data_IF_979201506044
#
_entry.id   IF_979201506044
#
_cell.length_a   1.000
_cell.length_b   1.000
_cell.length_c   1.000
_cell.angle_alpha   90.00
_cell.angle_beta   90.00
_cell.angle_gamma   90.00
#
_symmetry.space_group_name_H-M   'P 1'
#
loop_
_entity.id
_entity.type
_entity.pdbx_description
1 polymer ?
#
# COMPACT_ATOMS: atom_id res chain seq x y z
N UNK A 1 -11.75 -22.25 8.92
CA UNK A 1 -11.96 -20.94 6.99
C UNK A 1 -11.64 -19.71 7.85
N UNK A 2 -10.78 -19.03 6.72
CA UNK A 2 -10.13 -17.75 7.62
C UNK A 2 -11.30 -16.87 7.32
N UNK A 3 -10.99 -15.65 8.33
CA UNK A 3 -12.02 -14.58 7.86
C UNK A 3 -12.07 -14.09 6.93
N UNK A 4 -13.12 -13.40 6.18
CA UNK A 4 -13.11 -12.56 4.92
C UNK A 4 -12.82 -11.42 5.49
N UNK A 5 -11.75 -10.49 4.47
CA UNK A 5 -11.80 -9.42 4.68
C UNK A 5 -13.10 -8.57 4.21
N UNK A 6 -13.37 -7.62 5.20
CA UNK A 6 -14.39 -6.51 5.10
C UNK A 6 -13.60 -4.96 4.41
N UNK A 7 -12.45 -5.06 4.75
CA UNK A 7 -11.84 -3.90 3.95
C UNK A 7 -10.23 -4.14 4.19
N UNK A 8 -9.79 -2.77 4.50
CA UNK A 8 -8.22 -2.60 4.56
C UNK A 8 -8.09 -0.83 5.26
N UNK A 9 -6.85 -0.83 5.89
CA UNK A 9 -6.39 0.18 6.25
C UNK A 9 -4.96 0.40 5.56
N UNK A 10 -4.81 1.65 4.73
CA UNK A 10 -3.87 1.93 3.82
C UNK A 10 -2.86 3.00 4.40
N UNK A 11 -1.79 3.05 4.50
CA UNK A 11 -0.79 4.06 4.76
C UNK A 11 0.03 4.24 3.48
N UNK A 12 0.49 4.97 3.40
CA UNK A 12 1.56 6.09 2.25
C UNK A 12 2.44 6.51 3.34
N UNK A 13 3.67 6.61 3.54
CA UNK A 13 4.83 7.01 4.12
C UNK A 13 6.10 7.54 3.45
N UNK A 14 6.70 8.09 4.13
CA UNK A 14 7.98 8.62 3.80
C UNK A 14 9.18 8.68 4.99
N UNK A 15 10.19 8.75 4.80
CA UNK A 15 11.48 8.71 5.60
C UNK A 15 12.43 9.15 5.34
N UNK A 16 13.44 9.51 6.03
CA UNK A 16 14.66 10.01 5.92
C UNK A 16 15.28 9.30 4.91
N UNK A 17 15.91 9.31 3.99
CA UNK A 17 16.88 8.68 2.93
C UNK A 17 17.73 8.22 4.15
N UNK A 18 18.39 8.10 4.94
CA UNK A 18 19.53 7.99 5.46
C UNK A 18 19.18 6.79 6.25
N UNK A 19 17.47 6.81 6.80
CA UNK A 19 16.88 5.96 8.06
C UNK A 19 16.59 4.85 7.26
N UNK A 20 16.39 4.72 6.12
CA UNK A 20 15.72 3.77 5.05
C UNK A 20 15.79 2.29 5.59
N UNK A 21 17.27 1.91 5.96
CA UNK A 21 18.02 0.41 6.50
C UNK A 21 17.34 0.32 7.31
N UNK A 22 17.02 1.33 8.51
CA UNK A 22 16.90 0.81 10.40
C UNK A 22 15.32 0.99 10.32
N UNK A 23 14.98 1.98 9.51
CA UNK A 23 13.24 1.98 9.30
C UNK A 23 12.93 0.88 9.16
N UNK A 24 13.35 0.16 7.67
CA UNK A 24 12.90 -1.00 7.46
C UNK A 24 12.89 -1.98 8.23
N UNK A 25 13.99 -2.27 9.08
CA UNK A 25 14.45 -3.44 9.98
C UNK A 25 13.62 -3.16 10.82
N UNK A 26 13.02 -1.85 11.40
CA UNK A 26 12.13 -2.08 12.66
C UNK A 26 11.12 -2.29 12.15
N UNK A 27 10.45 -2.32 11.29
CA UNK A 27 9.19 -2.29 10.27
C UNK A 27 8.85 -3.60 10.54
N UNK A 28 9.81 -4.95 10.02
CA UNK A 28 9.56 -6.11 10.04
C UNK A 28 9.76 -6.77 11.04
N UNK A 29 10.67 -6.08 12.28
CA UNK A 29 10.80 -6.67 13.49
C UNK A 29 10.28 -6.78 14.95
N UNK A 30 9.57 -5.21 14.81
CA UNK A 30 9.07 -4.42 15.95
C UNK A 30 7.49 -4.19 15.75
N UNK A 31 7.28 -3.63 14.34
CA UNK A 31 5.67 -2.57 14.04
C UNK A 31 5.03 -3.18 13.48
N UNK A 32 4.98 -4.30 12.28
CA UNK A 32 3.84 -4.85 11.45
C UNK A 32 3.25 -5.77 13.05
N UNK A 33 4.66 -6.72 14.01
CA UNK A 33 4.13 -8.28 14.41
C UNK A 33 2.90 -7.95 15.28
N UNK A 34 3.19 -6.56 15.98
CA UNK A 34 1.65 -5.89 17.00
C UNK A 34 0.50 -5.83 16.23
N UNK A 35 0.53 -5.08 15.09
CA UNK A 35 -0.51 -4.94 14.46
C UNK A 35 -1.22 -6.26 13.82
N UNK A 36 -0.65 -6.70 13.25
CA UNK A 36 -1.22 -8.66 12.82
C UNK A 36 -1.39 -9.66 13.84
N UNK A 37 -0.79 -9.06 15.26
CA UNK A 37 -1.50 -9.65 16.78
C UNK A 37 -2.93 -9.41 16.84
N UNK A 38 -3.47 -8.30 16.39
CA UNK A 38 -4.94 -7.71 16.50
C UNK A 38 -6.10 -8.62 16.04
N UNK A 39 -6.64 -9.18 16.75
CA UNK A 39 -7.82 -10.11 16.53
C UNK A 39 -8.83 -9.91 15.03
N UNK A 40 -8.93 -8.62 14.52
CA UNK A 40 -9.47 -8.73 13.32
C UNK A 40 -8.61 -8.04 12.53
N UNK A 41 -7.47 -7.71 12.33
CA UNK A 41 -6.31 -8.02 11.24
C UNK A 41 -6.20 -9.14 10.74
N UNK A 42 -6.40 -9.73 9.55
CA UNK A 42 -6.71 -10.80 8.59
C UNK A 42 -5.22 -10.89 8.09
N UNK A 43 -4.63 -10.20 7.45
CA UNK A 43 -3.05 -9.92 7.03
C UNK A 43 -2.62 -8.55 6.26
N UNK A 44 -1.29 -8.31 6.44
CA UNK A 44 -0.40 -7.32 6.37
C UNK A 44 0.46 -7.73 5.12
N UNK A 45 0.69 -6.00 4.28
CA UNK A 45 1.92 -6.46 3.39
C UNK A 45 2.39 -4.61 3.41
N UNK A 46 3.81 -5.19 2.53
CA UNK A 46 4.76 -3.63 2.85
C UNK A 46 5.08 -3.84 1.29
N UNK A 47 5.30 -2.27 0.79
CA UNK A 47 5.45 -1.85 -0.27
C UNK A 47 6.62 -0.87 -0.38
N UNK A 48 7.23 -0.56 -1.59
CA UNK A 48 8.10 0.45 -2.05
C UNK A 48 7.91 0.84 -3.52
N UNK A 49 8.04 1.90 -3.48
CA UNK A 49 8.30 2.67 -4.97
C UNK A 49 9.50 2.84 -5.28
N UNK A 50 10.55 1.93 -5.99
CA UNK A 50 11.86 3.08 -6.12
C UNK A 50 12.09 3.47 -7.29
N UNK A 51 12.84 4.72 -7.21
CA UNK A 51 12.85 5.51 -8.38
C UNK A 51 12.23 5.08 -9.91
N UNK A 52 12.38 4.18 -10.54
CA UNK A 52 11.73 4.00 -11.77
C UNK A 52 10.64 3.66 -11.52
N UNK A 53 9.72 3.00 -10.45
CA UNK A 53 8.34 3.35 -10.13
C UNK A 53 8.17 4.24 -9.47
N UNK A 54 8.40 5.30 -9.28
CA UNK A 54 8.53 6.48 -9.17
C UNK A 54 8.22 7.32 -10.62
N UNK A 55 8.98 7.86 -11.52
CA UNK A 55 9.33 7.91 -12.70
C UNK A 55 8.21 7.51 -13.83
N UNK A 56 7.53 6.67 -13.76
CA UNK A 56 6.04 6.42 -13.88
C UNK A 56 5.16 6.52 -13.54
N UNK A 57 4.94 7.29 -12.33
CA UNK A 57 4.07 7.27 -11.24
C UNK A 57 2.97 8.57 -12.19
N UNK A 58 1.77 8.06 -12.12
CA UNK A 58 0.96 9.60 -12.32
C UNK A 58 0.46 10.01 -10.74
N UNK A 59 0.49 11.43 -10.85
CA UNK A 59 -0.57 11.77 -10.13
C UNK A 59 0.05 13.81 -10.20
N UNK A 60 -1.01 14.49 -9.55
CA UNK A 60 -0.71 15.45 -9.81
C UNK A 60 0.70 16.38 -8.97
N UNK A 61 1.67 17.01 -9.90
CA UNK A 61 2.89 17.26 -9.19
C UNK A 61 3.17 18.36 -8.24
N UNK A 62 1.73 18.63 -7.67
CA UNK A 62 1.43 19.71 -6.42
C UNK A 62 0.78 18.83 -5.40
N UNK A 63 0.07 17.46 -5.69
CA UNK A 63 -0.02 16.57 -4.70
C UNK A 63 0.36 16.14 -3.40
N UNK A 64 0.06 16.72 -2.40
CA UNK A 64 1.21 16.81 -0.96
C UNK A 64 1.60 14.90 -0.69
N UNK A 65 0.58 14.34 -1.09
CA UNK A 65 0.84 12.59 -0.80
C UNK A 65 1.11 11.89 -1.82
N UNK A 66 0.92 12.20 -3.30
CA UNK A 66 1.70 11.10 -4.06
C UNK A 66 2.71 12.07 -5.14
N UNK A 67 2.64 13.31 -5.14
CA UNK A 67 3.64 14.17 -5.73
C UNK A 67 4.85 14.52 -5.25
N UNK A 68 5.75 14.44 -6.44
CA UNK A 68 6.85 15.31 -5.66
C UNK A 68 7.82 14.26 -5.28
N UNK A 69 7.75 13.12 -5.90
CA UNK A 69 8.88 11.80 -5.31
C UNK A 69 8.47 10.88 -3.96
N UNK A 70 7.53 11.65 -3.02
CA UNK A 70 6.49 11.53 -1.66
C UNK A 70 6.00 9.88 -1.93
N UNK A 71 5.60 9.52 -1.00
CA UNK A 71 5.31 8.28 -0.35
C UNK A 71 5.91 6.88 -1.44
N UNK A 72 7.01 7.14 -0.78
CA UNK A 72 8.26 5.94 -0.90
C UNK A 72 7.98 4.96 -0.57
N UNK A 73 7.04 4.57 0.61
CA UNK A 73 6.37 3.19 1.19
C UNK A 73 4.90 3.09 1.34
N UNK A 74 4.43 2.19 1.11
CA UNK A 74 3.07 1.85 0.96
C UNK A 74 3.18 0.40 2.41
N UNK A 75 2.29 0.66 3.07
CA UNK A 75 1.88 -0.43 3.84
C UNK A 75 0.00 -0.46 3.83
N UNK A 76 -0.33 -1.76 3.36
CA UNK A 76 -1.54 -2.44 3.88
C UNK A 76 -2.08 -2.64 4.95
N UNK A 77 -3.46 -3.18 5.77
CA UNK A 77 -4.01 -4.02 6.44
C UNK A 77 -5.27 -4.48 6.36
N UNK A 78 -5.59 -5.67 5.97
CA UNK A 78 -7.09 -6.28 5.59
C UNK A 78 -7.60 -6.37 7.27
N UNK A 79 -8.56 -6.19 7.13
CA UNK A 79 -9.44 -6.06 8.27
C UNK A 79 -10.67 -7.11 7.80
N UNK A 80 -10.74 -7.77 9.03
CA UNK A 80 -12.65 -8.38 8.87
C UNK A 80 -13.53 -7.84 9.60
N UNK A 81 -13.22 -6.57 10.46
CA UNK A 81 -14.29 -5.74 10.40
C UNK A 81 -14.45 -4.21 9.74
N UNK A 82 -15.06 -3.21 9.82
CA UNK A 82 -15.38 -2.30 9.35
C UNK A 82 -13.55 -1.65 9.58
N UNK A 83 -13.14 -1.13 8.42
CA UNK A 83 -11.77 -0.52 8.68
C UNK A 83 -11.74 0.42 9.29
N UNK A 84 -12.51 1.38 9.19
CA UNK A 84 -13.28 2.51 10.32
C UNK A 84 -13.03 2.30 11.63
N UNK A 85 -14.11 0.95 12.21
CA UNK A 85 -13.29 0.47 13.61
C UNK A 85 -12.03 -0.06 14.03
N UNK A 86 -11.20 -0.38 13.26
CA UNK A 86 -10.30 -1.24 13.07
C UNK A 86 -9.31 -0.50 13.41
N UNK A 87 -8.70 0.63 12.56
CA UNK A 87 -8.09 1.84 12.55
C UNK A 87 -7.79 2.32 14.15
N UNK A 88 -9.47 2.41 15.02
CA UNK A 88 -9.79 3.35 16.42
C UNK A 88 -8.72 2.18 17.05
N UNK A 89 -8.83 0.56 16.75
CA UNK A 89 -8.02 -0.22 18.08
C UNK A 89 -6.48 0.03 17.57
N UNK A 90 -6.06 -0.09 15.95
CA UNK A 90 -4.84 -0.04 15.64
C UNK A 90 -3.94 1.56 16.55
N UNK A 91 -4.92 2.62 16.41
CA UNK A 91 -4.55 3.56 16.77
C UNK A 91 -4.39 3.59 18.74
N UNK A 92 -5.28 2.96 18.93
CA UNK A 92 -5.45 2.81 20.97
C UNK A 92 -3.80 1.33 20.82
N UNK A 93 -3.98 0.84 19.85
CA UNK A 93 -2.48 -0.22 20.65
C UNK A 93 -1.38 0.76 20.06
N UNK A 94 -1.27 1.57 19.05
CA UNK A 94 -0.28 2.47 19.19
C UNK A 94 0.33 3.51 20.06
N UNK A 95 -0.80 3.69 20.80
CA UNK A 95 -0.19 4.68 21.90
C UNK A 95 -0.03 3.84 23.01
N UNK A 96 -0.50 2.44 22.94
CA UNK A 96 0.39 1.69 23.92
C UNK A 96 1.95 1.23 23.66
N UNK A 97 1.76 1.02 22.83
CA UNK A 97 3.63 0.83 21.96
C UNK A 97 4.47 2.40 22.21
N UNK A 98 3.96 3.42 21.94
CA UNK A 98 4.59 4.42 22.20
C UNK A 98 4.87 4.66 23.79
N UNK A 99 3.68 4.98 24.73
CA UNK A 99 4.17 4.33 26.09
C UNK A 99 5.19 3.55 26.72
N UNK A 100 4.98 2.48 25.88
CA UNK A 100 6.10 1.28 26.48
C UNK A 100 7.88 1.54 25.40
N UNK A 101 7.74 2.74 24.76
CA UNK A 101 8.90 3.17 24.11
C UNK A 101 9.30 2.39 22.77
N UNK A 102 8.01 1.36 22.39
CA UNK A 102 8.37 0.54 21.42
C UNK A 102 8.33 1.10 20.03
N UNK A 103 8.52 2.24 19.79
CA UNK A 103 8.06 3.02 19.03
C UNK A 103 9.93 4.03 18.23
N UNK A 104 10.57 4.00 19.31
CA UNK A 104 11.59 4.95 19.33
C UNK A 104 12.44 4.70 18.28
N UNK A 105 12.75 2.88 17.99
CA UNK A 105 13.51 2.51 17.00
C UNK A 105 13.37 3.02 15.27
N UNK A 106 12.26 3.57 15.11
CA UNK A 106 11.04 3.82 13.84
C UNK A 106 12.54 5.19 12.80
N UNK A 107 12.79 5.97 13.84
CA UNK A 107 13.81 7.43 13.38
C UNK A 107 12.90 8.45 12.56
N UNK A 108 13.47 8.48 12.06
CA UNK A 108 12.71 9.75 11.04
C UNK A 108 11.93 9.89 9.82
N UNK A 109 10.73 10.10 10.19
CA UNK A 109 9.51 9.53 9.12
C UNK A 109 8.10 10.28 9.10
N UNK A 110 7.35 10.31 8.43
CA UNK A 110 5.66 10.58 8.19
C UNK A 110 4.63 9.96 7.15
N UNK A 111 3.69 9.31 7.99
CA UNK A 111 2.48 8.99 7.40
C UNK A 111 2.05 10.25 6.51
N UNK A 112 2.58 10.30 5.15
CA UNK A 112 1.36 10.92 4.27
C UNK A 112 -0.08 11.14 3.85
N UNK A 113 0.00 9.67 4.00
CA UNK A 113 -1.94 9.72 3.88
C UNK A 113 -2.07 8.39 4.51
N UNK A 114 -3.02 8.54 5.65
CA UNK A 114 -4.14 7.25 6.27
C UNK A 114 -5.01 6.95 5.87
N UNK A 115 -5.90 5.95 5.09
CA UNK A 115 -7.16 5.81 4.66
C UNK A 115 -7.75 4.20 4.98
N UNK A 116 -8.89 4.29 5.63
CA UNK A 116 -10.09 3.24 5.83
C UNK A 116 -10.52 3.16 5.10
N UNK A 117 -10.68 1.89 3.82
CA UNK A 117 -10.92 1.49 2.67
C UNK A 117 -11.79 0.44 2.94
N UNK A 118 -13.10 0.45 2.55
CA UNK A 118 -14.39 -0.63 2.64
C UNK A 118 -14.08 -0.74 1.45
N UNK A 119 -13.99 -2.64 1.74
CA UNK A 119 -13.84 -3.26 0.23
C UNK A 119 -15.47 -3.39 -0.40
N UNK A 120 -15.38 -3.00 -1.91
CA UNK A 120 -16.42 -2.80 -2.64
C UNK A 120 -17.22 -3.92 -3.61
N UNK A 121 -15.85 -4.83 -4.25
CA UNK A 121 -15.68 -5.56 -5.16
C UNK A 121 -14.48 -6.14 -5.22
N UNK A 122 -14.14 -7.76 -5.51
CA UNK A 122 -12.92 -8.24 -5.96
C UNK A 122 -13.09 -9.14 -7.12
N UNK A 123 -11.97 -9.19 -7.96
CA UNK A 123 -12.01 -10.40 -8.67
C UNK A 123 -10.52 -11.24 -8.61
N UNK A 124 -10.48 -12.30 -9.76
CA UNK A 124 -9.22 -13.00 -9.86
C UNK A 124 -9.15 -13.76 -11.42
N UNK A 125 -7.73 -13.75 -11.46
CA UNK A 125 -7.41 -14.37 -12.56
C UNK A 125 -8.25 -15.58 -12.48
N UNK A 126 -9.06 -15.71 -13.93
CA UNK A 126 -9.86 -17.06 -14.69
C UNK A 126 -9.61 -18.11 -13.70
N UNK A 127 -8.20 -18.52 -14.32
CA UNK A 127 -7.08 -19.64 -14.01
C UNK A 127 -7.38 -20.46 -12.77
N UNK A 128 -7.64 -19.48 -11.53
CA UNK A 128 -7.10 -19.62 -10.42
C UNK A 128 -8.54 -19.90 -9.80
N UNK A 129 -8.78 -20.45 -8.57
CA UNK A 129 -9.81 -20.69 -7.95
C UNK A 129 -10.21 -20.40 -6.66
N UNK A 130 -10.01 -19.58 -6.30
CA UNK A 130 -9.82 -18.49 -5.23
C UNK A 130 -11.35 -17.54 -4.93
N UNK A 131 -11.48 -18.07 -3.27
CA UNK A 131 -12.58 -17.38 -3.09
C UNK A 131 -12.50 -15.94 -2.29
N UNK A 132 -13.35 -15.98 -1.86
CA UNK A 132 -13.71 -14.04 -1.50
C UNK A 132 -11.76 -13.64 0.29
N UNK A 133 -12.25 -15.56 0.88
CA UNK A 133 -11.52 -15.02 1.47
C UNK A 133 -10.19 -14.84 1.45
N UNK A 134 -9.46 -15.90 -0.12
CA UNK A 134 -8.28 -16.12 -0.61
C UNK A 134 -7.55 -14.88 -0.90
N UNK A 135 -7.93 -13.99 -1.05
CA UNK A 135 -7.36 -12.78 -2.62
C UNK A 135 -7.09 -11.68 -1.47
N UNK A 136 -6.57 -11.32 -0.08
CA UNK A 136 -5.79 -10.77 0.55
C UNK A 136 -4.73 -11.53 0.72
N UNK A 137 -4.40 -12.91 0.70
CA UNK A 137 -3.09 -13.97 1.01
C UNK A 137 -2.86 -13.96 -0.15
N UNK A 138 -2.90 -13.74 -1.75
CA UNK A 138 -2.47 -14.07 -2.90
C UNK A 138 -1.14 -13.55 -2.97
N UNK A 139 -0.16 -14.63 -3.01
CA UNK A 139 1.17 -14.31 -3.42
C UNK A 139 1.09 -13.43 -4.94
N UNK A 140 2.13 -12.29 -4.97
CA UNK A 140 2.59 -11.40 -5.38
C UNK A 140 3.73 -10.63 -5.31
N UNK A 141 4.10 -10.11 -6.77
CA UNK A 141 5.83 -9.70 -6.20
C UNK A 141 5.51 -8.10 -6.46
N UNK A 142 4.36 -7.23 -6.61
CA UNK A 142 4.06 -5.67 -6.63
C UNK A 142 2.76 -5.38 -6.92
N UNK A 143 2.57 -4.41 -6.69
CA UNK A 143 0.83 -3.97 -6.17
C UNK A 143 1.10 -2.23 -7.22
N UNK A 144 -0.43 -2.38 -7.71
CA UNK A 144 -0.33 -1.28 -8.66
C UNK A 144 -1.52 -0.66 -7.49
N UNK A 145 -1.25 0.19 -7.39
CA UNK A 145 -2.79 1.16 -6.80
C UNK A 145 -3.06 2.54 -7.73
N UNK A 146 -4.90 2.18 -8.28
CA UNK A 146 -4.84 3.69 -8.72
C UNK A 146 -6.29 4.16 -7.62
N UNK A 147 -6.12 4.91 -7.55
CA UNK A 147 -7.32 6.13 -7.06
C UNK A 147 -7.83 6.86 -8.06
N UNK A 148 -9.18 6.91 -7.91
CA UNK A 148 -10.39 7.79 -8.79
C UNK A 148 -11.30 7.85 -8.22
N UNK A 149 -12.24 8.54 -8.71
CA UNK A 149 -13.72 9.01 -8.52
C UNK A 149 -14.53 8.29 -9.29
N UNK A 150 -14.41 7.04 -9.70
CA UNK A 150 -15.43 6.61 -10.85
C UNK A 150 -15.83 5.15 -10.10
N UNK A 151 -17.36 5.31 -9.84
CA UNK A 151 -17.76 4.07 -8.97
C UNK A 151 -17.73 2.65 -9.82
N UNK A 152 -17.33 1.86 -9.95
CA UNK A 152 -16.66 0.29 -10.78
C UNK A 152 -16.61 -0.81 -9.34
N UNK A 153 -16.73 -1.96 -10.36
CA UNK A 153 -15.85 -3.02 -9.77
C UNK A 153 -14.44 -2.81 -10.14
N UNK A 154 -14.01 -3.97 -9.29
CA UNK A 154 -12.61 -4.12 -9.44
C UNK A 154 -12.07 -5.16 -11.25
N UNK A 155 -11.30 -4.62 -11.67
CA UNK A 155 -10.55 -4.55 -12.67
C UNK A 155 -9.32 -5.40 -13.13
N UNK A 156 -9.36 -6.48 -13.42
CA UNK A 156 -8.03 -7.37 -14.38
C UNK A 156 -7.61 -6.96 -15.26
N UNK A 157 -6.23 -7.60 -15.21
CA UNK A 157 -5.46 -6.81 -16.29
C UNK A 157 -4.32 -7.77 -16.91
N UNK A 158 -3.15 -7.79 -17.28
CA UNK A 158 -2.09 -9.05 -17.88
C UNK A 158 -0.86 -8.71 -16.38
N UNK A 159 -0.59 -9.86 -16.19
CA UNK A 159 0.10 -9.99 -14.71
C UNK A 159 -1.14 -9.50 -13.43
N UNK A 160 -2.35 -9.31 -13.12
CA UNK A 160 -2.92 -9.16 -12.05
C UNK A 160 -3.39 -10.17 -11.76
N UNK A 161 -3.52 -11.02 -10.59
CA UNK A 161 -3.66 -12.33 -10.27
C UNK A 161 -4.84 -12.17 -9.44
N UNK A 162 -5.35 -10.92 -8.93
CA UNK A 162 -6.00 -10.59 -8.12
C UNK A 162 -6.17 -9.25 -8.10
N UNK A 163 -7.98 -8.10 -8.32
CA UNK A 163 -8.01 -7.09 -8.06
C UNK A 163 -8.98 -7.03 -6.84
N UNK A 164 -8.73 -5.76 -6.00
CA UNK A 164 -9.84 -5.68 -5.08
C UNK A 164 -9.95 -4.22 -5.00
N UNK A 165 -11.07 -3.91 -4.88
CA UNK A 165 -11.68 -1.92 -5.03
C UNK A 165 -12.71 -1.78 -3.94
N UNK A 166 -11.86 -0.67 -3.34
CA UNK A 166 -12.65 -0.08 -2.23
C UNK A 166 -12.84 1.14 -2.20
N UNK A 167 -14.15 1.82 -1.39
CA UNK A 167 -14.29 3.06 -0.91
C UNK A 167 -13.89 3.30 0.39
N UNK A 168 -13.04 4.87 -0.21
CA UNK A 168 -12.35 5.80 1.00
C UNK A 168 -13.52 6.34 2.15
N UNK A 169 -13.34 5.55 3.69
CA UNK A 169 -13.95 6.50 4.83
C UNK A 169 -14.07 7.76 4.92
N UNK A 170 -12.56 8.37 4.29
CA UNK A 170 -12.30 9.74 4.73
C UNK A 170 -12.48 10.48 3.95
N UNK A 171 -12.33 10.17 2.84
CA UNK A 171 -12.66 11.36 1.31
C UNK A 171 -14.13 10.22 0.90
N UNK A 172 -15.13 10.67 1.10
CA UNK A 172 -16.76 9.99 0.42
C UNK A 172 -16.57 10.06 -1.54
N UNK A 173 -16.78 9.71 -2.41
CA UNK A 173 -16.77 9.68 -3.63
C UNK A 173 -15.79 9.46 -4.03
N UNK A 174 -14.08 9.13 -2.94
CA UNK A 174 -12.89 9.13 -3.42
C UNK A 174 -12.70 7.16 -3.46
N UNK A 175 -12.36 6.17 -4.57
CA UNK A 175 -12.22 5.00 -4.92
C UNK A 175 -10.91 4.71 -4.72
N UNK A 176 -10.59 3.25 -4.60
CA UNK A 176 -8.96 2.96 -4.65
C UNK A 176 -9.04 1.68 -5.10
N UNK A 177 -8.70 1.29 -5.78
CA UNK A 177 -7.78 0.08 -6.65
C UNK A 177 -6.80 -0.76 -6.24
N UNK A 178 -6.76 -2.26 -5.54
CA UNK A 178 -5.18 -2.78 -5.23
C UNK A 178 -5.30 -3.87 -6.32
N UNK A 179 -4.27 -3.95 -7.69
CA UNK A 179 -3.85 -4.77 -8.14
C UNK A 179 -2.48 -5.92 -7.85
N UNK A 180 -3.08 -7.00 -7.90
CA UNK A 180 -1.51 -7.89 -6.92
C UNK A 180 -0.87 -8.49 -8.22
N UNK A 181 0.52 -8.00 -8.46
CA UNK A 181 1.14 -8.18 -9.93
C UNK A 181 1.66 -9.69 -9.59
N UNK A 182 1.57 -10.45 -9.93
CA UNK A 182 2.59 -11.46 -10.52
C UNK A 182 4.19 -11.49 -11.41
N UNK A 183 4.08 -10.26 -11.77
CA UNK A 183 5.21 -9.77 -12.82
C UNK A 183 5.78 -8.43 -12.29
N UNK A 184 6.93 -8.31 -13.06
CA UNK A 184 7.35 -6.89 -12.27
C UNK A 184 6.60 -5.61 -12.80
N UNK A 185 6.62 -4.83 -11.86
CA UNK A 185 5.48 -3.99 -11.87
C UNK A 185 5.73 -2.72 -13.23
N UNK A 186 7.23 -2.50 -13.63
CA UNK A 186 7.47 -1.77 -14.94
C UNK A 186 6.96 -2.29 -15.90
N UNK A 187 7.26 -4.08 -16.16
CA UNK A 187 6.99 -4.70 -17.41
C UNK A 187 5.38 -4.47 -17.70
N UNK A 188 4.36 -4.32 -16.67
CA UNK A 188 2.76 -4.82 -17.33
C UNK A 188 2.47 -3.23 -17.09
N UNK A 189 2.95 -2.02 -16.81
CA UNK A 189 2.00 -0.99 -15.60
C UNK A 189 1.43 -0.43 -17.57
N UNK A 190 2.25 -0.23 -18.65
CA UNK A 190 1.98 0.45 -19.88
C UNK A 190 0.61 -0.42 -20.48
N UNK A 191 0.43 -1.77 -20.47
CA UNK A 191 -0.42 -2.64 -20.66
C UNK A 191 -1.63 -2.05 -20.03
N UNK A 192 -1.12 -2.28 -18.93
CA UNK A 192 -2.56 -1.88 -17.94
C UNK A 192 -3.21 -0.52 -18.64
N UNK A 193 -1.93 0.29 -18.42
CA UNK A 193 -3.00 1.71 -18.49
C UNK A 193 -3.58 2.23 -19.96
N UNK A 194 -3.02 1.22 -21.01
CA UNK A 194 -3.61 1.03 -22.06
C UNK A 194 -5.55 0.85 -22.52
N UNK A 195 -5.50 -0.14 -21.37
CA UNK A 195 -6.81 -0.82 -21.20
C UNK A 195 -7.57 0.34 -20.84
N UNK A 196 -7.41 1.10 -20.44
CA UNK A 196 -7.94 1.86 -19.21
C UNK A 196 -7.87 3.38 -19.97
N UNK A 197 -7.34 3.89 -20.97
CA UNK A 197 -6.91 4.96 -21.40
C UNK A 197 -8.04 6.28 -21.67
N UNK A 198 -9.48 5.83 -21.40
CA UNK A 198 -10.25 6.92 -21.04
C UNK A 198 -10.66 7.10 -19.66
N UNK A 199 -10.43 6.66 -18.73
CA UNK A 199 -10.49 7.17 -17.34
C UNK A 199 -10.35 8.25 -16.57
N UNK A 200 -10.57 8.63 -15.93
CA UNK A 200 -9.65 9.45 -14.92
C UNK A 200 -9.39 9.36 -14.12
N UNK A 201 -8.06 8.97 -13.99
CA UNK A 201 -7.21 8.64 -12.74
C UNK A 201 -6.54 9.90 -11.90
N UNK A 202 -6.47 9.75 -10.82
CA UNK A 202 -5.98 11.09 -9.85
C UNK A 202 -4.98 10.27 -9.51
N UNK A 203 -4.61 9.11 -9.02
CA UNK A 203 -3.27 8.22 -8.33
C UNK A 203 -3.28 6.95 -9.42
N UNK A 204 -2.33 6.68 -10.00
CA UNK A 204 -1.45 5.06 -10.66
C UNK A 204 -0.09 5.07 -10.48
N UNK A 205 0.12 4.42 -8.97
CA UNK A 205 1.60 4.22 -8.67
C UNK A 205 1.70 2.87 -8.42
N UNK A 206 2.89 2.31 -9.04
CA UNK A 206 3.28 1.07 -8.64
C UNK A 206 4.11 0.81 -7.54
N UNK A 207 4.19 -0.15 -7.02
CA UNK A 207 4.79 -0.37 -5.87
C UNK A 207 5.73 -2.29 -5.95
N UNK A 208 6.81 -2.23 -5.48
CA UNK A 208 7.31 -3.30 -5.54
C UNK A 208 6.90 -3.84 -3.93
N UNK A 209 6.82 -5.27 -3.66
CA UNK A 209 6.61 -6.03 -2.46
C UNK A 209 7.56 -6.11 -1.87
N UNK A 210 7.95 -5.63 -0.48
CA UNK A 210 9.10 -5.84 0.40
C UNK A 210 9.48 -7.22 0.98
N UNK A 211 9.81 -7.75 0.46
CA UNK A 211 10.66 -8.82 1.52
C UNK A 211 11.24 -8.53 2.48
N UNK A 212 10.67 -9.23 3.72
CA UNK A 212 11.10 -9.18 4.90
C UNK A 212 12.40 -9.39 4.93
N UNK A 213 13.25 -8.33 5.60
CA UNK A 213 14.80 -8.38 5.65
C UNK A 213 15.47 -8.34 5.01
N UNK A 214 15.33 -8.00 3.11
CA UNK A 214 16.16 -7.88 1.94
C UNK A 214 15.42 -6.86 1.40
N UNK A 215 16.47 -5.80 1.82
CA UNK A 215 16.50 -4.03 0.97
C UNK A 215 17.15 -4.15 0.39
N UNK A 216 17.11 -4.91 -1.30
CA UNK A 216 18.09 -4.45 -2.56
C UNK A 216 17.71 -3.02 -2.74
N UNK A 217 16.47 -2.97 -2.56
CA UNK A 217 16.36 -1.40 -3.43
C UNK A 217 16.82 -0.32 -2.30
N UNK A 218 17.14 0.06 -1.56
CA UNK A 218 17.75 1.37 -0.87
C UNK A 218 19.06 1.65 -1.39
N UNK A 219 19.69 0.82 -2.44
CA UNK A 219 21.29 1.39 -3.05
C UNK A 219 20.22 2.12 -3.92
N UNK A 220 19.23 1.72 -4.52
CA UNK A 220 18.52 3.02 -5.79
C UNK A 220 18.13 4.10 -5.23
N UNK A 221 17.54 3.94 -4.17
CA UNK A 221 17.08 4.96 -3.42
C UNK A 221 17.64 6.33 -2.82
N UNK A 222 18.40 5.62 -2.13
CA UNK A 222 19.93 5.89 -1.73
C UNK A 222 20.21 7.28 -2.80
N UNK A 223 20.92 6.69 -4.17
CA UNK A 223 21.72 7.17 -5.24
C UNK A 223 20.83 8.05 -5.97
N UNK A 224 19.60 7.81 -5.70
CA UNK A 224 18.67 9.20 -6.42
C UNK A 224 18.13 10.29 -6.33
N UNK A 225 17.19 10.78 -6.66
CA UNK A 225 16.76 12.43 -6.57
C UNK A 225 15.34 12.43 -6.16
N UNK A 226 15.24 11.01 -5.46
CA UNK A 226 13.88 10.98 -4.42
C UNK A 226 14.31 12.33 -3.00
N UNK A 227 13.14 12.51 -2.35
CA UNK A 227 13.27 13.77 -1.27
C UNK A 227 14.09 12.97 -0.20
N UNK A 228 15.15 13.65 0.41
CA UNK A 228 16.02 13.14 1.44
C UNK A 228 15.65 13.28 2.54
N UNK A 229 14.90 14.06 2.68
CA UNK A 229 14.25 14.50 4.23
C UNK A 229 12.48 14.51 4.05
N UNK A 230 12.34 13.89 5.55
CA UNK A 230 10.47 14.17 5.11
C UNK A 230 9.62 15.43 5.00
N UNK A 231 10.80 16.47 5.78
CA UNK A 231 10.54 17.57 5.86
C UNK A 231 10.68 18.51 4.70
N UNK A 232 10.98 17.93 3.42
CA UNK A 232 11.81 18.61 2.18
C UNK A 232 9.85 19.02 1.59
N UNK A 233 9.55 19.97 1.30
CA UNK A 233 8.13 20.66 0.54
C UNK A 233 8.76 21.02 -0.97
#
# INVERSE_FOLDING_TARGET
MGERAAGLILAALDVDIDNGAAWNRWYDLEHLAPNLSLPDVVTGHRYVAPPDLHDCRIAPGDDPVWGQGRSVYLTWYATSVDPAAAISAMSTRRDELEAAGRMDGAGARVVRSGDALTLLSTTSAPNLRLDEHDLVHVGHVGLRLVIDREERVASLGPGVAASLRFASAFAPGRFAELQLLTEDPRSVLDQLRSREEKRTVEVDAAFDRIEPLRYPFLVAIESSSLPRRVDED
#
